data_IF_950509832650
#
_entry.id   IF_950509832650
#
_cell.length_a   1.000
_cell.length_b   1.000
_cell.length_c   1.000
_cell.angle_alpha   90.00
_cell.angle_beta   90.00
_cell.angle_gamma   90.00
#
_symmetry.space_group_name_H-M   'P 1'
#
loop_
_entity.id
_entity.type
_entity.pdbx_description
1 polymer ?
#
# COMPACT_ATOMS: atom_id res chain seq x y z
N UNK A 1 30.57 0.33 -4.57
CA UNK A 1 30.26 -1.05 -3.88
C UNK A 1 29.70 0.11 -2.74
N UNK A 2 28.55 0.77 -2.62
CA UNK A 2 28.01 1.59 -1.24
C UNK A 2 26.32 1.09 -1.43
N UNK A 3 26.22 0.57 -0.33
CA UNK A 3 25.00 0.56 0.55
C UNK A 3 23.66 0.89 0.13
N UNK A 4 22.79 -0.56 -0.08
CA UNK A 4 21.73 -0.46 0.01
C UNK A 4 21.42 -0.86 1.20
N UNK A 5 21.18 0.65 1.95
CA UNK A 5 20.93 0.52 3.34
C UNK A 5 19.86 2.09 3.53
N UNK A 6 18.69 1.49 3.39
CA UNK A 6 17.42 2.73 3.97
C UNK A 6 16.72 2.83 3.55
N UNK A 7 16.02 1.45 3.44
CA UNK A 7 14.31 1.63 2.57
C UNK A 7 13.55 0.65 3.36
N UNK A 8 12.57 0.58 4.18
CA UNK A 8 11.73 -0.35 4.71
C UNK A 8 11.90 -0.85 6.12
N UNK A 9 12.59 0.15 7.26
CA UNK A 9 12.44 -0.03 8.79
C UNK A 9 11.33 0.36 9.10
N UNK A 10 10.47 -0.46 9.58
CA UNK A 10 9.28 0.44 10.59
C UNK A 10 9.88 -0.17 11.69
N UNK A 11 10.06 1.04 12.61
CA UNK A 11 10.09 1.11 13.93
C UNK A 11 9.14 1.18 15.05
N UNK A 12 9.19 0.70 16.23
CA UNK A 12 8.31 1.08 17.40
C UNK A 12 9.60 1.10 18.29
N UNK A 13 9.22 2.09 19.03
CA UNK A 13 9.95 2.87 20.16
C UNK A 13 9.23 2.21 21.50
N UNK A 14 9.49 1.62 22.08
CA UNK A 14 9.80 1.17 23.35
C UNK A 14 11.13 0.85 24.59
N UNK A 15 11.10 1.46 25.41
CA UNK A 15 12.29 1.70 26.07
C UNK A 15 13.76 1.67 25.42
N UNK A 16 13.87 3.21 24.76
CA UNK A 16 15.05 3.86 24.09
C UNK A 16 15.96 2.59 23.25
N UNK A 17 15.52 1.79 22.41
CA UNK A 17 16.52 0.40 21.48
C UNK A 17 15.07 0.62 20.38
N UNK A 18 16.08 1.19 18.99
CA UNK A 18 15.12 1.21 17.84
C UNK A 18 14.49 -0.63 17.70
N UNK A 19 13.96 -0.87 17.26
CA UNK A 19 13.57 -2.55 17.34
C UNK A 19 13.33 -2.26 15.98
N UNK A 20 13.62 -2.96 15.03
CA UNK A 20 12.81 -3.63 14.16
C UNK A 20 11.52 -4.06 14.25
N UNK A 21 10.43 -3.57 13.43
CA UNK A 21 9.06 -4.63 13.24
C UNK A 21 9.65 -5.80 12.69
N UNK A 22 9.59 -7.04 13.78
CA UNK A 22 9.51 -8.41 12.91
C UNK A 22 8.26 -8.55 11.80
N UNK A 23 8.39 -9.31 10.58
CA UNK A 23 7.62 -9.60 9.88
C UNK A 23 6.61 -10.40 10.26
N UNK A 24 6.83 -11.07 11.63
CA UNK A 24 5.82 -11.87 11.65
C UNK A 24 4.51 -11.62 12.70
N UNK A 25 5.21 -10.09 13.97
CA UNK A 25 4.55 -9.71 14.13
C UNK A 25 3.32 -8.17 13.48
N UNK A 26 3.63 -8.04 12.34
CA UNK A 26 3.52 -6.88 11.33
C UNK A 26 2.00 -8.01 10.79
N UNK A 27 2.17 -9.07 10.27
CA UNK A 27 1.38 -9.95 9.70
C UNK A 27 0.28 -10.45 10.46
N UNK A 28 0.65 -10.63 11.63
CA UNK A 28 0.17 -10.95 12.43
C UNK A 28 -1.11 -10.39 13.17
N UNK A 29 -1.15 -8.71 12.87
CA UNK A 29 -1.71 -8.06 13.34
C UNK A 29 -3.07 -7.67 12.69
N UNK A 30 -2.99 -8.66 10.82
CA UNK A 30 -3.96 -8.95 10.45
C UNK A 30 -4.71 -9.65 10.59
N UNK A 31 -4.03 -10.89 11.86
CA UNK A 31 -5.74 -11.91 12.25
C UNK A 31 -6.06 -10.97 13.42
N UNK A 32 -5.81 -10.16 13.86
CA UNK A 32 -6.70 -9.12 14.44
C UNK A 32 -7.72 -8.88 14.21
N UNK A 33 -8.85 -8.39 14.94
CA UNK A 33 -10.33 -8.00 14.23
C UNK A 33 -10.38 -6.89 14.00
N UNK A 34 -9.31 -6.26 14.53
CA UNK A 34 -9.20 -4.84 14.34
C UNK A 34 -8.63 -4.83 12.82
N UNK A 35 -7.66 -5.33 12.35
CA UNK A 35 -6.38 -5.41 11.25
C UNK A 35 -6.97 -6.21 10.22
N UNK A 36 -8.11 -7.41 10.76
CA UNK A 36 -8.66 -7.87 9.64
C UNK A 36 -9.72 -6.98 8.84
N UNK A 37 -10.37 -6.12 9.81
CA UNK A 37 -11.44 -5.44 9.27
C UNK A 37 -10.68 -4.17 8.27
N UNK A 38 -10.02 -3.59 8.96
CA UNK A 38 -9.33 -2.74 7.69
C UNK A 38 -8.12 -3.34 6.82
N UNK A 39 -7.78 -4.16 6.90
CA UNK A 39 -7.03 -5.22 5.51
C UNK A 39 -8.29 -5.35 4.56
N UNK A 40 -9.57 -5.84 4.96
CA UNK A 40 -10.68 -6.50 3.93
C UNK A 40 -11.16 -4.70 3.30
N UNK A 41 -11.27 -3.84 4.21
CA UNK A 41 -11.92 -2.59 3.40
C UNK A 41 -10.77 -1.78 2.69
N UNK A 42 -9.91 -1.59 2.94
CA UNK A 42 -8.49 -1.23 1.68
C UNK A 42 -8.29 -1.92 0.97
N UNK A 43 -8.38 -3.36 0.80
CA UNK A 43 -8.36 -4.47 -0.43
C UNK A 43 -10.01 -4.21 -1.22
N UNK A 44 -10.59 -4.28 -0.34
CA UNK A 44 -12.23 -4.00 -1.54
C UNK A 44 -11.93 -2.40 -1.82
N UNK A 45 -11.53 -1.74 -1.53
CA UNK A 45 -11.67 -0.62 -2.29
C UNK A 45 -10.58 -0.68 -3.47
N UNK A 46 -9.50 -0.92 -2.84
CA UNK A 46 -8.17 -1.44 -4.40
C UNK A 46 -8.84 -1.91 -5.08
N UNK A 47 -9.47 -3.19 -4.90
CA UNK A 47 -10.02 -3.88 -5.55
C UNK A 47 -10.72 -3.74 -7.24
N UNK A 48 -11.68 -2.63 -6.16
CA UNK A 48 -12.94 -2.04 -6.87
C UNK A 48 -12.21 -0.97 -8.01
N UNK A 49 -11.28 -0.20 -7.47
CA UNK A 49 -10.21 0.85 -8.45
C UNK A 49 -9.90 0.25 -9.45
N UNK A 50 -9.21 -0.76 -8.89
CA UNK A 50 -8.59 -1.62 -10.12
C UNK A 50 -9.34 -1.93 -11.31
N UNK A 51 -10.66 -2.62 -10.58
CA UNK A 51 -11.48 -3.87 -11.42
C UNK A 51 -10.75 -4.58 -11.92
N UNK A 52 -10.36 -5.54 -10.98
CA UNK A 52 -9.68 -6.72 -10.52
C UNK A 52 -10.53 -7.87 -11.71
N UNK A 53 -10.35 -8.46 -12.73
CA UNK A 53 -10.30 -9.80 -13.12
C UNK A 53 -9.45 -10.90 -13.23
N UNK A 54 -10.11 -11.75 -12.89
CA UNK A 54 -9.46 -13.53 -13.01
C UNK A 54 -8.38 -13.80 -14.09
N UNK A 55 -7.15 -13.75 -13.88
CA UNK A 55 -6.20 -13.91 -15.00
C UNK A 55 -5.38 -12.78 -14.92
N UNK A 56 -6.05 -11.24 -14.88
CA UNK A 56 -5.30 -10.14 -14.93
C UNK A 56 -3.59 -10.50 -14.21
N UNK A 57 -2.88 -9.92 -15.09
CA UNK A 57 -1.36 -9.69 -14.14
C UNK A 57 -1.51 -8.83 -13.47
N UNK A 58 -0.71 -8.66 -11.97
CA UNK A 58 -0.78 -7.61 -11.30
C UNK A 58 0.80 -7.65 -10.46
N UNK A 59 1.22 -6.49 -10.17
CA UNK A 59 1.73 -5.96 -9.19
C UNK A 59 1.59 -5.39 -8.25
N UNK A 60 2.15 -5.61 -6.61
CA UNK A 60 2.45 -4.97 -5.66
C UNK A 60 3.33 -4.65 -5.48
N UNK A 61 3.61 -3.49 -5.55
CA UNK A 61 4.51 -2.86 -5.11
C UNK A 61 4.99 -1.88 -3.86
N UNK A 62 6.02 -2.75 -2.86
CA UNK A 62 5.94 -2.77 -1.24
C UNK A 62 5.16 -3.47 -0.65
N UNK A 63 5.25 -4.97 -1.12
CA UNK A 63 4.61 -6.14 -0.42
C UNK A 63 4.27 -6.57 0.41
N UNK A 64 5.50 -6.15 1.40
CA UNK A 64 5.75 -6.23 2.73
C UNK A 64 5.82 -7.79 2.65
N UNK A 65 5.11 -8.12 4.04
CA UNK A 65 4.73 -9.60 3.94
C UNK A 65 3.84 -10.51 3.29
N UNK A 66 3.30 -10.00 2.67
CA UNK A 66 2.31 -10.43 1.26
C UNK A 66 0.79 -10.55 1.14
N UNK A 67 0.49 -9.71 2.98
CA UNK A 67 -0.87 -10.10 3.10
C UNK A 67 -1.84 -9.55 2.09
N UNK A 68 -1.71 -8.32 0.89
CA UNK A 68 -2.55 -8.33 -0.13
C UNK A 68 -2.15 -8.71 -1.28
N UNK A 69 -0.90 -9.20 -1.22
CA UNK A 69 -0.45 -10.13 -2.84
C UNK A 69 -1.35 -11.10 -2.56
N UNK A 70 -1.32 -12.22 -1.61
CA UNK A 70 -2.19 -13.26 -1.37
C UNK A 70 -3.11 -13.09 -1.42
N UNK A 71 -4.20 -11.92 -1.18
CA UNK A 71 -5.44 -11.89 -1.34
C UNK A 71 -5.63 -11.64 -3.03
N UNK A 72 -4.88 -10.93 -3.67
CA UNK A 72 -4.96 -10.67 -5.44
C UNK A 72 -5.28 -11.66 -5.78
N UNK A 73 -4.31 -12.61 -5.47
CA UNK A 73 -3.75 -14.47 -6.01
C UNK A 73 -4.98 -15.26 -5.34
N UNK A 74 -5.80 -14.88 -4.44
CA UNK A 74 -7.13 -15.50 -4.40
C UNK A 74 -8.20 -15.11 -5.09
N UNK A 75 -8.62 -14.25 -5.48
CA UNK A 75 -8.93 -13.20 -6.55
C UNK A 75 -8.90 -13.88 -7.96
N UNK A 76 -7.81 -14.94 -7.98
CA UNK A 76 -7.47 -15.70 -9.23
C UNK A 76 -6.72 -14.84 -10.34
N UNK A 77 -5.69 -13.35 -9.79
CA UNK A 77 -4.86 -12.52 -10.25
C UNK A 77 -3.43 -13.47 -10.82
N UNK A 78 -2.55 -12.84 -11.44
CA UNK A 78 -0.94 -13.33 -11.61
C UNK A 78 -0.44 -12.66 -11.10
N UNK A 79 -0.48 -12.93 -9.66
CA UNK A 79 0.44 -11.70 -8.62
C UNK A 79 1.80 -11.78 -8.81
N UNK A 80 3.00 -10.80 -8.53
CA UNK A 80 4.11 -10.45 -8.52
C UNK A 80 4.20 -9.27 -7.23
N UNK A 81 4.86 -10.16 -6.21
CA UNK A 81 5.31 -8.96 -4.92
C UNK A 81 6.55 -8.40 -5.02
N UNK A 82 6.63 -6.97 -4.98
CA UNK A 82 8.14 -6.28 -4.82
C UNK A 82 8.30 -5.56 -4.09
N UNK A 83 10.17 -6.00 -3.19
CA UNK A 83 9.50 -5.49 -1.75
C UNK A 83 11.01 -5.04 -1.82
N UNK A 84 11.38 -4.02 -1.24
CA UNK A 84 13.23 -4.03 -0.96
C UNK A 84 13.73 -4.67 0.43
N UNK A 85 12.93 -5.37 1.34
CA UNK A 85 13.31 -5.87 2.13
C UNK A 85 13.18 -7.67 2.10
N UNK A 86 14.85 -8.45 2.00
CA UNK A 86 14.78 -9.45 1.88
C UNK A 86 13.99 -10.47 2.85
N UNK A 87 14.16 -9.70 3.76
CA UNK A 87 13.40 -10.70 4.57
C UNK A 87 11.66 -10.52 5.40
N UNK A 88 11.21 -9.65 4.79
CA UNK A 88 9.59 -9.66 4.55
C UNK A 88 9.49 -10.49 3.10
N UNK A 89 10.33 -10.54 2.08
CA UNK A 89 10.18 -11.52 1.05
C UNK A 89 9.94 -13.06 0.97
N UNK A 90 11.33 -12.85 2.43
CA UNK A 90 11.24 -14.63 2.96
C UNK A 90 10.43 -14.93 3.55
N UNK A 91 9.23 -14.02 4.38
CA UNK A 91 8.48 -14.48 5.20
C UNK A 91 7.32 -14.79 4.47
N UNK A 92 6.77 -13.73 3.69
CA UNK A 92 5.67 -13.78 2.29
C UNK A 92 6.04 -15.05 1.82
N UNK A 93 7.49 -15.50 1.40
CA UNK A 93 7.13 -16.72 0.64
C UNK A 93 7.24 -18.12 1.27
N UNK A 94 7.29 -17.84 2.63
CA UNK A 94 7.16 -19.22 3.43
C UNK A 94 5.59 -19.76 3.80
N UNK A 95 4.60 -18.19 3.95
CA UNK A 95 3.06 -18.32 4.08
C UNK A 95 3.06 -18.57 2.79
N UNK A 96 3.24 -18.43 1.46
CA UNK A 96 2.48 -18.51 0.13
C UNK A 96 2.31 -20.09 0.00
N UNK A 97 1.39 -20.54 -0.29
CA UNK A 97 0.66 -21.98 -0.80
C UNK A 97 0.49 -21.70 -2.40
N UNK A 98 0.99 -20.78 -2.83
CA UNK A 98 0.62 -20.90 -4.66
C UNK A 98 1.68 -19.97 -5.10
N UNK A 99 1.87 -19.96 -6.06
CA UNK A 99 3.20 -19.72 -7.34
C UNK A 99 3.16 -17.98 -7.44
N UNK A 100 3.05 -17.00 -6.43
CA UNK A 100 3.17 -15.98 -6.35
C UNK A 100 4.56 -15.56 -6.79
N UNK A 101 5.32 -14.89 -7.60
CA UNK A 101 6.33 -14.18 -7.92
C UNK A 101 6.94 -13.31 -6.98
N UNK A 102 7.67 -13.26 -6.08
CA UNK A 102 8.40 -12.65 -5.25
C UNK A 102 9.40 -11.81 -5.92
N UNK A 103 9.90 -10.73 -5.86
CA UNK A 103 10.97 -10.12 -6.37
C UNK A 103 11.38 -9.12 -5.32
N UNK A 104 12.75 -9.02 -5.11
CA UNK A 104 13.76 -8.19 -4.47
C UNK A 104 13.93 -7.02 -5.39
N UNK A 105 13.52 -5.65 -4.81
CA UNK A 105 13.42 -4.79 -5.73
C UNK A 105 13.35 -3.16 -5.31
N UNK A 106 13.69 -2.22 -5.76
CA UNK A 106 13.26 -0.67 -5.26
C UNK A 106 12.30 0.40 -5.96
N UNK A 107 10.85 0.49 -5.51
CA UNK A 107 9.87 1.17 -5.95
C UNK A 107 10.59 2.43 -7.12
N UNK A 108 11.07 2.96 -6.69
CA UNK A 108 11.96 4.03 -7.85
C UNK A 108 12.70 3.17 -8.64
N UNK A 109 13.18 2.47 -9.01
CA UNK A 109 13.17 1.61 -10.58
C UNK A 109 13.09 0.25 -10.28
N UNK A 110 11.98 0.19 -10.75
CA UNK A 110 11.37 -1.16 -11.02
C UNK A 110 12.07 -2.11 -12.10
N UNK A 111 12.41 -3.40 -11.64
CA UNK A 111 13.17 -4.12 -12.77
C UNK A 111 12.27 -4.78 -13.60
N UNK A 112 11.06 -4.07 -14.35
CA UNK A 112 10.45 -4.59 -15.06
C UNK A 112 10.52 -3.49 -16.49
N UNK A 113 9.96 -3.95 -17.48
CA UNK A 113 9.46 -3.27 -18.59
C UNK A 113 8.38 -2.74 -18.72
N UNK A 114 8.62 -1.40 -19.66
CA UNK A 114 6.88 -0.70 -19.52
C UNK A 114 5.78 -1.30 -19.56
N UNK A 115 4.73 -0.84 -18.96
CA UNK A 115 3.25 -1.91 -19.71
C UNK A 115 3.28 -3.51 -19.73
N UNK A 116 4.19 -3.49 -18.58
CA UNK A 116 4.15 -5.02 -18.01
C UNK A 116 3.33 -5.93 -17.45
N UNK A 117 2.79 -4.70 -16.66
CA UNK A 117 1.37 -5.32 -15.63
C UNK A 117 0.24 -4.54 -15.93
N UNK A 118 -0.92 -5.85 -16.84
CA UNK A 118 -2.42 -5.45 -16.60
C UNK A 118 -2.85 -4.23 -15.52
N UNK A 119 -2.40 -4.71 -14.03
CA UNK A 119 -2.81 -3.18 -13.25
C UNK A 119 -1.73 -3.84 -12.36
N UNK A 120 -1.60 -2.50 -11.53
CA UNK A 120 -0.65 -2.69 -10.38
C UNK A 120 -1.34 -1.47 -9.43
N UNK A 121 -0.73 -2.22 -7.95
CA UNK A 121 -1.07 -1.51 -6.87
C UNK A 121 -0.29 -1.30 -5.55
N UNK A 122 -0.16 -0.47 -4.69
CA UNK A 122 1.03 -0.62 -3.85
C UNK A 122 -0.20 0.07 -2.43
N UNK A 123 -0.08 -0.38 -1.28
CA UNK A 123 -0.75 -0.35 -0.27
C UNK A 123 0.29 0.75 1.11
N UNK A 124 -0.36 1.40 1.50
CA UNK A 124 0.95 2.12 2.35
C UNK A 124 2.10 1.93 2.73
N UNK A 125 2.51 1.66 1.35
CA UNK A 125 4.24 1.57 1.52
C UNK A 125 5.17 2.65 0.89
N UNK A 126 4.46 3.67 -0.11
CA UNK A 126 5.34 4.55 -0.80
C UNK A 126 5.38 5.63 0.12
N UNK A 127 4.71 5.66 1.13
CA UNK A 127 4.74 6.75 2.42
C UNK A 127 5.97 6.57 3.42
N UNK A 128 6.79 5.30 2.97
CA UNK A 128 8.45 5.32 3.40
C UNK A 128 9.42 5.09 2.43
N UNK A 129 8.69 5.38 1.43
CA UNK A 129 9.47 6.08 0.34
C UNK A 129 10.51 7.00 0.24
N UNK A 130 11.92 7.61 0.00
CA UNK A 130 12.65 8.91 -0.08
C UNK A 130 12.07 9.84 -1.23
N UNK A 131 12.02 9.21 -2.60
CA UNK A 131 11.01 9.73 -3.79
C UNK A 131 10.13 9.20 -4.23
N UNK A 132 8.78 9.16 -3.72
CA UNK A 132 7.60 8.89 -3.63
C UNK A 132 6.89 9.68 -5.12
N UNK A 133 7.66 10.87 -5.41
CA UNK A 133 6.92 10.84 -7.30
C UNK A 133 8.15 9.98 -8.63
N UNK A 134 9.36 9.72 -8.37
CA UNK A 134 9.87 8.97 -8.77
C UNK A 134 9.17 7.12 -8.76
N UNK A 135 8.28 6.90 -7.63
CA UNK A 135 7.99 5.61 -7.52
C UNK A 135 6.53 5.81 -8.37
N UNK A 136 5.96 6.53 -7.95
CA UNK A 136 4.78 7.10 -8.58
C UNK A 136 5.08 6.99 -10.25
N UNK A 137 5.72 7.62 -10.44
CA UNK A 137 6.44 7.49 -12.47
C UNK A 137 6.78 5.93 -12.68
N UNK A 138 7.33 5.05 -12.05
CA UNK A 138 7.65 3.88 -12.15
C UNK A 138 6.47 2.94 -12.23
N UNK A 139 5.96 3.24 -11.26
CA UNK A 139 4.53 2.50 -11.24
C UNK A 139 3.28 2.98 -12.33
N UNK A 140 3.26 3.75 -12.73
CA UNK A 140 2.70 4.05 -14.32
C UNK A 140 3.08 3.75 -15.36
N UNK A 141 4.40 3.81 -15.56
CA UNK A 141 5.48 3.53 -16.71
C UNK A 141 4.95 1.74 -16.84
N UNK A 142 5.09 0.97 -15.65
CA UNK A 142 5.10 -0.32 -15.75
C UNK A 142 3.60 -1.15 -15.82
N UNK A 143 2.51 0.05 -15.25
CA UNK A 143 1.49 -0.68 -15.49
C UNK A 143 0.72 -0.67 -17.17
N UNK A 144 -0.05 -1.29 -17.72
CA UNK A 144 -0.84 -1.42 -19.13
C UNK A 144 -2.04 -0.90 -19.04
N UNK A 145 -3.08 -1.06 -17.37
CA UNK A 145 -4.39 -0.56 -18.36
C UNK A 145 -4.83 0.42 -16.99
N UNK A 146 -4.20 -0.04 -15.68
CA UNK A 146 -4.83 0.66 -14.48
C UNK A 146 -3.69 0.31 -13.12
N UNK A 147 -3.89 1.36 -12.50
CA UNK A 147 -3.05 1.28 -11.36
C UNK A 147 -4.25 2.11 -9.90
N UNK A 148 -3.45 1.86 -8.80
CA UNK A 148 -4.36 1.89 -7.49
C UNK A 148 -2.95 2.52 -6.34
N UNK A 149 -2.91 3.79 -6.24
CA UNK A 149 -1.80 3.55 -5.30
C UNK A 149 -2.87 4.21 -3.27
N UNK A 150 -2.26 3.38 -2.44
CA UNK A 150 -2.58 4.16 -1.27
C UNK A 150 -1.83 4.76 -0.22
N UNK A 151 -1.75 5.78 0.08
CA UNK A 151 -1.35 6.49 1.32
C UNK A 151 -1.84 6.80 2.48
N UNK A 152 -1.22 6.90 3.27
CA UNK A 152 -1.49 7.93 4.95
C UNK A 152 -1.73 9.03 4.36
N UNK A 153 -3.23 9.24 5.03
CA UNK A 153 -3.97 10.41 4.77
C UNK A 153 -4.31 11.34 6.09
N UNK A 154 -3.05 12.80 5.74
CA UNK A 154 -2.94 13.80 6.55
C UNK A 154 -4.15 14.14 7.05
N UNK A 155 -5.14 14.57 6.60
CA UNK A 155 -6.78 14.62 6.79
C UNK A 155 -7.35 13.63 7.94
N UNK A 156 -6.90 12.92 8.18
CA UNK A 156 -7.64 11.39 8.88
C UNK A 156 -7.50 11.65 10.58
N UNK A 157 -9.02 11.15 10.72
CA UNK A 157 -8.82 10.85 12.45
C UNK A 157 -7.48 10.03 12.96
N UNK A 158 -7.11 9.07 11.91
CA UNK A 158 -6.05 8.08 12.33
C UNK A 158 -4.61 8.79 12.30
N UNK A 159 -4.23 9.90 11.59
CA UNK A 159 -3.36 11.26 11.60
C UNK A 159 -3.21 11.26 13.05
N UNK A 160 -4.81 12.16 13.80
CA UNK A 160 -4.64 12.88 14.44
C UNK A 160 -4.42 11.31 15.83
N UNK A 161 -4.32 10.51 15.65
CA UNK A 161 -4.24 9.83 16.75
C UNK A 161 -2.52 9.08 16.74
N UNK A 162 -2.22 8.73 15.67
CA UNK A 162 -1.02 8.00 15.38
C UNK A 162 0.17 8.64 14.62
N UNK A 163 0.16 9.64 13.81
CA UNK A 163 0.77 10.62 12.84
C UNK A 163 1.41 11.54 13.48
N UNK A 164 0.79 12.21 14.39
CA UNK A 164 1.99 13.28 15.10
C UNK A 164 2.97 13.18 15.74
N UNK A 165 4.04 13.65 15.34
CA UNK A 165 5.43 13.88 16.22
C UNK A 165 6.20 12.92 15.66
N UNK A 166 5.91 12.24 14.03
CA UNK A 166 6.76 11.62 13.30
C UNK A 166 6.40 10.21 13.26
N UNK A 167 5.17 10.25 14.09
CA UNK A 167 4.22 8.52 13.88
C UNK A 167 4.64 8.35 15.09
N UNK A 168 3.86 6.91 14.99
CA UNK A 168 3.68 5.75 16.27
C UNK A 168 3.53 4.51 16.13
N UNK A 169 4.34 3.62 16.42
CA UNK A 169 4.05 2.15 16.24
C UNK A 169 4.19 1.64 14.44
N UNK A 170 3.61 0.57 13.88
CA UNK A 170 3.77 0.94 12.45
C UNK A 170 3.62 1.66 11.44
N UNK A 171 3.39 3.25 11.90
CA UNK A 171 3.38 4.45 10.87
C UNK A 171 4.73 5.47 11.51
N UNK A 172 5.49 4.82 12.34
CA UNK A 172 7.00 5.70 12.57
C UNK A 172 8.03 6.36 11.35
N UNK A 173 7.87 7.12 11.13
CA UNK A 173 8.88 7.48 9.79
C UNK A 173 8.37 7.59 8.80
N UNK A 174 6.65 7.15 8.64
CA UNK A 174 5.94 7.85 7.47
C UNK A 174 5.69 8.46 7.30
N UNK A 175 5.59 9.11 5.91
CA UNK A 175 5.18 10.45 5.62
C UNK A 175 3.28 10.62 4.97
N UNK A 176 2.76 11.44 5.59
CA UNK A 176 1.50 11.13 5.41
C UNK A 176 1.17 12.49 4.11
N UNK A 177 0.67 12.47 3.37
CA UNK A 177 0.07 13.72 2.69
C UNK A 177 -1.48 14.12 3.12
N UNK A 178 -2.29 14.79 2.61
CA UNK A 178 -3.33 15.66 2.19
C UNK A 178 -3.60 15.02 0.44
N UNK A 179 -5.11 14.68 0.17
CA UNK A 179 -4.95 14.34 -1.53
C UNK A 179 -4.86 15.52 -2.09
N UNK A 180 -4.75 16.33 -2.10
CA UNK A 180 -4.70 17.11 -3.47
C UNK A 180 -3.11 17.62 -3.45
N UNK A 181 -1.60 17.31 -2.06
CA UNK A 181 -0.75 16.91 -2.60
C UNK A 181 -0.28 15.84 -3.28
N UNK A 182 -1.22 14.39 -3.03
CA UNK A 182 -0.82 13.79 -3.94
C UNK A 182 -1.16 13.63 -4.98
N UNK A 183 -1.90 14.24 -5.68
CA UNK A 183 -2.53 14.52 -7.02
C UNK A 183 -1.27 15.12 -7.89
N UNK A 184 -0.90 16.03 -7.16
CA UNK A 184 0.83 16.56 -7.85
C UNK A 184 1.70 15.75 -8.15
N UNK A 185 1.83 14.35 -7.66
CA UNK A 185 2.65 13.46 -7.89
C UNK A 185 2.22 13.01 -9.24
N UNK A 186 1.02 13.32 -10.00
CA UNK A 186 0.96 12.37 -11.33
C UNK A 186 0.49 13.64 -12.63
N UNK A 187 1.42 15.03 -11.95
CA UNK A 187 1.47 15.93 -12.95
C UNK A 187 2.61 15.32 -14.13
N UNK A 188 2.31 15.84 -15.49
CA UNK A 188 3.38 15.39 -16.51
C UNK A 188 3.19 13.91 -16.94
N UNK A 189 2.71 13.12 -15.96
CA UNK A 189 2.84 11.78 -16.16
C UNK A 189 1.42 11.24 -17.52
N UNK A 190 1.53 10.28 -18.39
CA UNK A 190 0.82 9.68 -19.29
C UNK A 190 -0.59 8.91 -19.01
N UNK A 191 -1.15 9.74 -17.94
CA UNK A 191 -2.41 9.09 -17.03
C UNK A 191 -3.62 9.98 -17.34
N UNK A 192 -4.56 9.26 -17.09
CA UNK A 192 -6.03 9.54 -17.48
C UNK A 192 -6.90 9.04 -16.54
N UNK A 193 -8.33 9.76 -16.47
CA UNK A 193 -9.41 9.36 -14.93
C UNK A 193 -8.47 8.96 -13.81
N UNK A 194 -8.28 10.03 -13.24
CA UNK A 194 -7.45 10.45 -11.97
C UNK A 194 -8.45 10.78 -11.07
N UNK A 195 -8.63 9.71 -10.02
CA UNK A 195 -10.11 9.26 -9.26
C UNK A 195 -9.29 9.27 -7.46
N UNK A 196 -9.88 10.35 -6.58
CA UNK A 196 -9.42 10.03 -5.31
C UNK A 196 -9.94 9.46 -4.01
N UNK A 197 -10.19 8.85 -3.94
CA UNK A 197 -11.26 8.15 -2.84
C UNK A 197 -10.61 7.66 -1.66
N UNK A 198 -10.93 7.22 -1.04
CA UNK A 198 -10.41 6.98 0.86
C UNK A 198 -11.27 6.09 1.17
N UNK A 199 -10.37 5.40 2.03
CA UNK A 199 -11.00 4.24 3.43
C UNK A 199 -11.19 4.51 4.90
N UNK A 200 -11.16 3.48 5.30
CA UNK A 200 -11.13 4.07 7.11
C UNK A 200 -11.52 5.26 8.07
N UNK A 201 -12.46 5.55 7.70
CA UNK A 201 -13.18 7.20 8.67
C UNK A 201 -13.28 7.32 9.66
N UNK A 202 -13.42 5.42 10.14
CA UNK A 202 -13.25 5.39 11.77
C UNK A 202 -12.09 4.72 12.28
N UNK A 203 -11.07 4.75 12.71
CA UNK A 203 -9.87 3.95 12.70
C UNK A 203 -10.21 2.81 14.02
N UNK A 204 -11.06 3.35 14.89
CA UNK A 204 -10.88 2.14 15.99
C UNK A 204 -11.66 1.01 15.70
N UNK A 205 -12.24 0.39 14.57
CA UNK A 205 -12.75 -1.08 14.11
C UNK A 205 -13.68 -1.70 14.98
N UNK A 206 -14.53 -0.85 15.48
CA UNK A 206 -15.62 -1.09 16.21
C UNK A 206 -16.77 -1.24 15.72
N UNK A 207 -18.26 -1.16 15.76
CA UNK A 207 -19.42 -1.84 15.20
C UNK A 207 -20.23 -0.35 14.82
N UNK A 208 -19.43 0.89 15.25
CA UNK A 208 -19.64 2.28 14.99
C UNK A 208 -19.04 2.42 13.46
N UNK A 209 -17.60 1.97 13.76
CA UNK A 209 -16.59 2.10 12.35
C UNK A 209 -17.02 1.66 11.59
N UNK A 210 -17.34 -0.13 11.93
CA UNK A 210 -17.71 -0.53 10.34
C UNK A 210 -19.55 0.29 10.47
N UNK A 211 -20.23 0.17 10.52
CA UNK A 211 -21.29 0.91 9.91
C UNK A 211 -21.17 2.11 9.07
N UNK A 212 -20.18 3.15 9.75
CA UNK A 212 -19.11 4.49 8.77
C UNK A 212 -19.13 4.21 7.80
N UNK A 213 -18.54 2.92 8.00
CA UNK A 213 -17.47 2.74 6.39
C UNK A 213 -18.31 2.17 5.68
N UNK A 214 -19.40 1.74 5.86
CA UNK A 214 -20.31 0.94 4.66
C UNK A 214 -21.81 2.41 4.25
N UNK A 215 -21.52 3.31 5.32
CA UNK A 215 -22.66 4.31 4.92
C UNK A 215 -22.25 5.41 3.93
N UNK A 216 -20.69 6.23 4.38
CA UNK A 216 -19.49 6.87 3.82
C UNK A 216 -19.62 6.96 2.34
N UNK A 217 -19.98 7.28 1.41
CA UNK A 217 -19.21 7.62 -0.07
C UNK A 217 -17.50 7.46 0.29
N UNK A 218 -16.93 6.79 -0.24
CA UNK A 218 -15.60 6.71 -0.68
C UNK A 218 -14.68 8.25 -1.06
N UNK A 219 -15.28 8.36 -1.46
CA UNK A 219 -15.25 10.03 -2.30
C UNK A 219 -14.76 10.84 -1.33
N UNK A 220 -15.09 10.77 -0.04
CA UNK A 220 -15.05 11.78 0.97
C UNK A 220 -13.39 11.80 1.40
N UNK A 221 -12.87 12.87 1.73
CA UNK A 221 -11.44 13.18 1.71
C UNK A 221 -10.80 12.53 3.16
N UNK A 222 -11.38 11.84 4.03
CA UNK A 222 -11.40 12.08 5.49
C UNK A 222 -10.93 10.28 5.85
N UNK A 223 -10.78 9.55 5.12
CA UNK A 223 -10.28 8.00 5.33
C UNK A 223 -9.24 8.43 5.81
N UNK A 224 -8.57 7.05 6.91
CA UNK A 224 -6.93 6.99 7.33
C UNK A 224 -5.96 6.81 6.25
N UNK A 225 -7.16 5.89 5.08
CA UNK A 225 -6.09 5.28 3.86
C UNK A 225 -6.80 6.62 2.66
N UNK A 226 -5.90 6.85 1.89
CA UNK A 226 -6.46 7.78 0.58
C UNK A 226 -5.47 6.96 -0.51
N UNK A 227 -6.94 6.70 -1.09
CA UNK A 227 -6.21 6.26 -2.36
C UNK A 227 -6.15 7.00 -3.75
N UNK A 228 -5.14 6.97 -4.72
CA UNK A 228 -5.56 7.32 -5.69
C UNK A 228 -5.50 6.72 -7.12
N UNK A 229 -6.52 6.37 -7.99
CA UNK A 229 -6.49 5.61 -9.04
C UNK A 229 -6.46 5.55 -10.41
N UNK A 230 -6.26 5.66 -11.43
CA UNK A 230 -5.91 5.89 -12.63
C UNK A 230 -5.96 5.30 -13.69
N UNK A 231 -6.01 5.14 -14.91
CA UNK A 231 -5.38 4.69 -15.96
C UNK A 231 -4.12 4.95 -16.93
N UNK A 232 -4.08 4.32 -17.46
CA UNK A 232 -2.42 4.29 -18.57
C UNK A 232 -2.40 5.00 -19.63
N UNK A 233 -2.37 5.54 -20.42
CA UNK A 233 -2.50 6.45 -21.80
C UNK A 233 -1.74 5.09 -22.89
#
# INVERSE_FOLDING_TARGET
METFAAVGRVFFAAGGRRRLMDAAAYDAWYDTPRGRWIGTAEFRLLSRLLQTQPGNTLLDVGCGTGWFTRRFAEEGLLVTGLDPNPDWLAFARAKDPTAIRWVAGDARSLPFPDRSFDQVVSVAALCFVEDERQAVAEIVRVARQRFAIGWLNRASLLYAQKGQGGGSGAYYGARWHRPDELLDFFSGLPVRRLAVHSAIFLPAGNRVARTMERLLPHTLPWGGLVAISGETE
#
